data_IF_319883645793
#
_entry.id   IF_319883645793
#
_cell.length_a   1.000
_cell.length_b   1.000
_cell.length_c   1.000
_cell.angle_alpha   90.00
_cell.angle_beta   90.00
_cell.angle_gamma   90.00
#
_symmetry.space_group_name_H-M   'P 1'
#
loop_
_entity.id
_entity.type
_entity.pdbx_description
1 polymer ?
#
# COMPACT_ATOMS: atom_id res chain seq x y z
N UNK A 1 -21.97 -30.46 -24.54
CA UNK A 1 -20.89 -30.57 -23.45
C UNK A 1 -19.93 -29.36 -23.88
N UNK A 2 -20.09 -28.18 -23.46
CA UNK A 2 -18.78 -26.94 -23.34
C UNK A 2 -18.87 -26.04 -22.66
N UNK A 3 -19.46 -26.16 -21.47
CA UNK A 3 -20.00 -26.04 -19.57
C UNK A 3 -18.39 -26.76 -18.97
N UNK A 4 -18.13 -27.62 -19.23
CA UNK A 4 -17.52 -28.29 -18.39
C UNK A 4 -16.19 -27.59 -18.23
N UNK A 5 -15.66 -27.86 -19.60
CA UNK A 5 -14.47 -27.53 -19.53
C UNK A 5 -13.88 -25.71 -19.42
N UNK A 6 -14.76 -24.87 -19.12
CA UNK A 6 -14.77 -23.57 -19.61
C UNK A 6 -14.79 -23.27 -17.45
N UNK A 7 -15.64 -23.78 -17.17
CA UNK A 7 -15.87 -23.75 -15.54
C UNK A 7 -14.35 -24.30 -14.98
N UNK A 8 -13.96 -25.71 -15.73
CA UNK A 8 -12.50 -26.16 -14.87
C UNK A 8 -11.29 -25.30 -15.07
N UNK A 9 -10.97 -24.67 -16.22
CA UNK A 9 -10.12 -23.33 -16.88
C UNK A 9 -10.48 -22.03 -16.03
N UNK A 10 -11.78 -21.89 -15.62
CA UNK A 10 -12.10 -21.05 -14.47
C UNK A 10 -12.15 -20.99 -13.43
N UNK A 11 -12.01 -22.51 -12.39
CA UNK A 11 -11.72 -22.94 -11.45
C UNK A 11 -10.19 -22.91 -11.05
N UNK A 12 -9.35 -23.18 -12.13
CA UNK A 12 -8.18 -23.42 -11.79
C UNK A 12 -7.69 -21.89 -11.89
N UNK A 13 -7.88 -20.99 -13.07
CA UNK A 13 -7.75 -19.75 -12.64
C UNK A 13 -7.50 -18.68 -11.18
N UNK A 14 -9.11 -19.24 -10.70
CA UNK A 14 -9.60 -18.69 -9.71
C UNK A 14 -8.42 -19.50 -8.43
N UNK A 15 -8.13 -20.57 -8.22
CA UNK A 15 -7.36 -21.16 -7.37
C UNK A 15 -5.79 -20.33 -7.60
N UNK A 16 -5.53 -20.23 -8.40
CA UNK A 16 -4.12 -19.28 -8.80
C UNK A 16 -4.07 -17.98 -8.21
N UNK A 17 -5.02 -17.08 -8.48
CA UNK A 17 -5.18 -15.68 -7.97
C UNK A 17 -5.59 -15.55 -6.46
N UNK A 18 -6.26 -16.76 -5.91
CA UNK A 18 -6.42 -16.70 -4.67
C UNK A 18 -5.08 -17.36 -3.67
N UNK A 19 -4.13 -18.19 -4.25
CA UNK A 19 -2.96 -18.49 -4.02
C UNK A 19 -2.07 -16.97 -3.95
N UNK A 20 -1.72 -16.79 -5.49
CA UNK A 20 -0.85 -15.42 -5.41
C UNK A 20 -1.35 -14.56 -4.31
N UNK A 21 -2.61 -14.06 -4.43
CA UNK A 21 -3.43 -12.73 -3.51
C UNK A 21 -2.94 -13.13 -1.84
N UNK A 22 -2.67 -14.08 -1.22
CA UNK A 22 -2.37 -14.68 0.12
C UNK A 22 -1.31 -14.14 0.14
N UNK A 23 -0.04 -15.19 -1.05
CA UNK A 23 1.31 -14.69 -0.91
C UNK A 23 1.82 -13.56 -0.72
N UNK A 24 0.97 -12.50 -1.78
CA UNK A 24 1.17 -11.12 -1.50
C UNK A 24 0.94 -10.57 -0.25
N UNK A 25 -0.38 -11.37 0.62
CA UNK A 25 -0.38 -10.78 1.94
C UNK A 25 0.42 -10.95 2.53
N UNK A 26 0.68 -12.78 2.84
CA UNK A 26 1.89 -12.92 3.76
C UNK A 26 3.05 -11.93 3.40
N UNK A 27 3.53 -11.71 2.09
CA UNK A 27 4.86 -10.91 2.15
C UNK A 27 5.24 -9.92 2.65
N UNK A 28 4.07 -8.89 1.90
CA UNK A 28 3.73 -8.01 2.96
C UNK A 28 3.21 -7.47 4.28
N UNK A 29 2.79 -8.41 4.53
CA UNK A 29 2.95 -8.89 6.62
C UNK A 29 4.71 -8.72 7.12
N UNK A 30 5.47 -9.56 6.50
CA UNK A 30 7.03 -9.66 6.38
C UNK A 30 7.38 -8.51 6.41
N UNK A 31 6.97 -7.77 5.32
CA UNK A 31 7.98 -6.36 4.97
C UNK A 31 7.47 -5.25 6.07
N UNK A 32 6.62 -5.18 6.60
CA UNK A 32 5.77 -4.70 7.53
C UNK A 32 6.37 -5.11 8.87
N UNK A 33 6.33 -6.30 9.40
CA UNK A 33 7.21 -6.53 10.21
C UNK A 33 9.29 -5.87 10.43
N UNK A 34 9.72 -6.46 9.33
CA UNK A 34 10.99 -5.67 8.61
C UNK A 34 11.21 -4.49 8.88
N UNK A 35 10.16 -3.79 8.76
CA UNK A 35 9.51 -1.75 8.84
C UNK A 35 9.26 -1.50 10.24
N UNK A 36 9.22 -2.07 11.53
CA UNK A 36 8.73 -1.75 12.73
C UNK A 36 10.06 -2.44 13.34
N UNK A 37 10.86 -3.21 12.76
CA UNK A 37 12.17 -3.36 13.45
C UNK A 37 13.10 -2.44 13.61
N UNK A 38 12.95 -1.66 12.43
CA UNK A 38 13.82 -0.63 12.07
C UNK A 38 13.43 0.63 12.62
N UNK A 39 12.28 0.67 12.47
CA UNK A 39 11.73 2.06 13.75
C UNK A 39 12.62 2.59 14.57
N UNK A 40 13.12 1.30 15.68
CA UNK A 40 13.74 1.32 16.83
C UNK A 40 15.35 2.02 16.21
N UNK A 41 15.68 1.67 15.29
CA UNK A 41 16.95 1.83 14.87
C UNK A 41 17.81 3.19 14.03
N UNK A 42 16.22 4.32 14.18
CA UNK A 42 16.67 5.52 13.31
C UNK A 42 16.30 5.05 11.98
N UNK A 43 15.63 4.37 11.45
CA UNK A 43 15.85 3.57 10.16
C UNK A 43 14.23 4.47 9.66
N UNK A 44 13.39 4.94 9.77
CA UNK A 44 12.52 5.50 9.19
C UNK A 44 12.76 7.04 9.76
N UNK A 45 11.57 7.73 9.05
CA UNK A 45 11.49 9.34 9.06
C UNK A 45 10.36 9.76 9.91
N UNK A 46 10.59 10.31 10.98
CA UNK A 46 10.03 10.86 11.74
C UNK A 46 8.72 10.96 11.70
N UNK A 47 8.17 11.54 10.60
CA UNK A 47 6.86 10.90 10.21
C UNK A 47 6.14 9.97 9.42
N UNK A 48 6.80 9.03 9.44
CA UNK A 48 6.59 7.93 8.05
C UNK A 48 5.45 6.72 9.45
N UNK A 49 3.89 6.98 8.75
CA UNK A 49 3.18 5.93 9.43
C UNK A 49 3.71 4.03 8.72
N UNK A 50 4.32 3.53 9.70
CA UNK A 50 4.04 2.18 8.88
C UNK A 50 2.40 1.58 8.95
N UNK A 51 2.11 1.07 7.79
CA UNK A 51 0.30 0.83 7.74
C UNK A 51 0.57 -0.66 8.84
N UNK A 52 -0.81 -0.80 9.08
CA UNK A 52 -0.98 -2.10 9.83
C UNK A 52 -1.35 -3.59 8.98
N UNK A 53 -0.24 -4.59 9.76
CA UNK A 53 -0.75 -6.22 9.11
C UNK A 53 -2.21 -6.11 8.36
N UNK A 54 -2.21 -6.92 7.24
CA UNK A 54 -3.37 -7.55 6.68
C UNK A 54 -3.91 -9.06 7.17
N UNK A 55 -5.50 -8.90 7.83
CA UNK A 55 -5.61 -9.72 8.09
C UNK A 55 -5.78 -11.19 7.21
N UNK A 56 -5.28 -12.02 6.97
CA UNK A 56 -5.53 -13.35 6.02
C UNK A 56 -7.09 -13.83 5.98
N UNK A 57 -7.59 -13.96 7.36
CA UNK A 57 -8.83 -14.31 7.39
C UNK A 57 -10.08 -12.77 6.95
N UNK A 58 -11.03 -13.95 5.97
CA UNK A 58 -11.88 -12.08 5.72
C UNK A 58 -10.90 -11.99 4.22
N UNK A 59 -10.22 -11.99 4.06
CA UNK A 59 -9.53 -10.91 2.82
C UNK A 59 -10.31 -11.40 1.85
N UNK A 60 -11.40 -12.41 1.36
CA UNK A 60 -11.75 -12.58 0.13
C UNK A 60 -13.41 -11.99 0.53
N UNK A 61 -14.02 -11.51 1.98
CA UNK A 61 -14.99 -11.49 1.57
C UNK A 61 -15.19 -9.68 1.31
N UNK A 62 -16.42 -9.58 1.01
CA UNK A 62 -16.55 -8.29 0.38
C UNK A 62 -17.21 -7.61 1.66
N UNK A 63 -16.09 -7.00 2.44
CA UNK A 63 -16.73 -6.38 3.72
C UNK A 63 -15.97 -5.13 3.49
N UNK A 64 -16.79 -3.96 3.14
CA UNK A 64 -16.42 -2.53 2.92
C UNK A 64 -15.86 -1.60 3.88
N UNK A 65 -16.25 -2.31 5.12
CA UNK A 65 -15.78 -1.63 6.70
C UNK A 65 -14.45 -2.79 7.25
N UNK A 66 -13.59 -3.32 6.03
CA UNK A 66 -12.85 -4.21 6.67
C UNK A 66 -11.31 -3.31 6.53
N UNK A 67 -10.67 -3.42 7.38
CA UNK A 67 -9.55 -2.65 7.92
C UNK A 67 -8.16 -2.42 6.61
N UNK A 68 -8.53 -3.46 5.31
CA UNK A 68 -7.85 -3.51 4.41
C UNK A 68 -7.95 -2.17 3.64
N UNK A 69 -9.26 -1.65 3.66
CA UNK A 69 -9.74 0.35 3.34
C UNK A 69 -9.13 1.25 4.25
N UNK A 70 -7.92 0.80 4.81
CA UNK A 70 -6.95 2.03 5.31
C UNK A 70 -7.75 3.24 4.76
N UNK A 71 -8.05 4.71 6.03
CA UNK A 71 -8.55 5.68 5.77
C UNK A 71 -6.73 6.50 6.40
N UNK A 72 -5.73 5.81 5.73
CA UNK A 72 -4.72 6.58 6.41
C UNK A 72 -4.18 7.69 4.67
N UNK A 73 -5.05 8.39 4.96
CA UNK A 73 -4.88 9.52 4.20
C UNK A 73 -3.60 10.45 3.93
N UNK A 74 -4.00 11.06 3.32
CA UNK A 74 -2.93 12.42 3.07
C UNK A 74 -3.35 13.67 4.30
N UNK A 75 -2.89 13.52 5.61
CA UNK A 75 -3.78 13.92 6.19
C UNK A 75 -4.13 15.43 6.05
N UNK A 76 -5.16 16.21 5.46
CA UNK A 76 -5.79 17.32 5.13
C UNK A 76 -5.37 18.38 6.16
N UNK A 77 -5.85 17.67 7.57
CA UNK A 77 -5.23 18.74 8.74
C UNK A 77 -3.67 19.29 8.26
N UNK A 78 -2.97 18.54 8.10
CA UNK A 78 -1.23 18.69 7.90
C UNK A 78 -1.01 19.85 7.18
N UNK A 79 -1.58 19.80 5.83
CA UNK A 79 -1.16 20.20 4.77
C UNK A 79 -2.56 21.91 4.19
N UNK A 80 -3.36 21.83 5.63
CA UNK A 80 -4.22 23.19 5.42
C UNK A 80 -5.32 23.36 4.73
N UNK A 81 -5.20 22.00 4.01
CA UNK A 81 -5.71 22.33 2.63
C UNK A 81 -5.23 22.76 0.95
N UNK A 82 -3.67 22.95 1.31
CA UNK A 82 -3.29 23.09 0.09
C UNK A 82 -2.76 21.89 -0.30
N UNK A 83 -3.02 21.39 -1.68
CA UNK A 83 -2.44 20.75 -2.31
C UNK A 83 -1.01 20.63 -2.23
N UNK A 84 -0.54 19.06 -2.21
CA UNK A 84 0.88 19.09 -2.00
C UNK A 84 1.45 19.49 -3.07
N UNK A 85 2.70 20.16 -3.04
CA UNK A 85 3.54 20.59 -4.30
C UNK A 85 3.60 19.28 -5.68
N UNK A 86 3.77 18.29 -4.85
CA UNK A 86 4.25 17.23 -5.96
C UNK A 86 3.14 16.49 -6.04
N UNK A 87 1.72 16.98 -6.48
CA UNK A 87 0.23 16.97 -6.75
C UNK A 87 0.08 17.93 -7.69
N UNK A 88 0.39 19.12 -7.34
CA UNK A 88 -0.43 20.21 -8.05
C UNK A 88 0.93 21.43 -8.57
N UNK A 89 2.08 20.94 -7.96
CA UNK A 89 3.40 21.97 -8.85
C UNK A 89 3.83 20.66 -10.24
N UNK A 90 3.90 21.19 -11.45
CA UNK A 90 4.67 20.77 -12.35
C UNK A 90 5.63 20.23 -12.46
N UNK A 91 6.44 21.03 -11.95
CA UNK A 91 7.61 21.64 -11.80
C UNK A 91 8.37 20.32 -11.07
N UNK A 92 8.24 19.89 -9.72
CA UNK A 92 7.35 19.53 -8.73
C UNK A 92 7.69 17.48 -9.44
N UNK A 93 6.43 17.60 -9.95
CA UNK A 93 5.86 16.28 -11.07
C UNK A 93 6.89 16.09 -11.90
N UNK A 94 7.61 16.74 -12.64
CA UNK A 94 9.15 16.63 -13.39
C UNK A 94 10.22 16.09 -12.45
N UNK A 95 10.57 15.05 -12.48
CA UNK A 95 11.68 13.95 -11.38
C UNK A 95 12.64 14.65 -11.85
N UNK A 96 13.18 15.47 -10.96
CA UNK A 96 14.41 15.90 -10.97
C UNK A 96 15.92 15.39 -9.99
N UNK A 97 16.44 14.06 -10.48
CA UNK A 97 17.20 13.29 -9.80
C UNK A 97 18.23 14.39 -8.79
N UNK A 98 18.12 15.58 -8.73
CA UNK A 98 18.77 16.32 -7.48
C UNK A 98 17.08 17.20 -6.42
N UNK A 99 16.34 16.67 -6.46
CA UNK A 99 15.50 17.24 -6.01
C UNK A 99 15.95 17.40 -3.94
N UNK A 100 16.35 16.42 -3.76
CA UNK A 100 16.79 15.89 -2.07
C UNK A 100 17.89 17.10 -2.07
N UNK A 101 18.32 17.59 -2.32
CA UNK A 101 19.63 18.59 -2.09
C UNK A 101 19.53 20.02 -1.01
N UNK A 102 18.17 20.72 -1.87
CA UNK A 102 17.87 22.05 -1.77
C UNK A 102 16.36 22.49 -0.75
N UNK A 103 15.99 21.79 0.14
CA UNK A 103 15.23 21.95 0.81
C UNK A 103 15.58 22.46 2.24
N UNK A 104 16.59 23.40 2.47
CA UNK A 104 16.46 24.06 3.86
C UNK A 104 15.09 24.73 3.97
N UNK A 105 14.59 24.21 4.97
CA UNK A 105 13.22 24.24 6.19
C UNK A 105 13.58 25.53 6.75
N UNK A 106 12.86 26.43 6.43
CA UNK A 106 12.69 27.36 7.78
C UNK A 106 13.32 27.51 9.38
#
# INVERSE_FOLDING_TARGET
MIYHSTAEHMNKALKWQYWSIKNCVVDYNKHQLSMLKLCGQCGIPHNAVIPPPIEIKGLFSLDVDNDIWQDIGLADDEFGGQVPPWLGDEDVQKWDPNCSRNHKLP
#
